data_IF_688492656528
#
_entry.id   IF_688492656528
#
_cell.length_a   1.000
_cell.length_b   1.000
_cell.length_c   1.000
_cell.angle_alpha   90.00
_cell.angle_beta   90.00
_cell.angle_gamma   90.00
#
_symmetry.space_group_name_H-M   'P 1'
#
loop_
_entity.id
_entity.type
_entity.pdbx_description
1 polymer ?
#
# COMPACT_ATOMS: atom_id res chain seq x y z
N UNK A 1 7.72 -10.37 -14.72
CA UNK A 1 7.49 -8.75 -14.17
C UNK A 1 8.36 -7.45 -14.90
N UNK A 2 7.66 -6.56 -15.15
CA UNK A 2 8.15 -5.30 -15.85
C UNK A 2 8.95 -4.29 -14.55
N UNK A 3 8.79 -4.30 -13.26
CA UNK A 3 8.35 -4.07 -12.39
C UNK A 3 10.02 -4.13 -11.80
N UNK A 4 10.74 -5.00 -11.82
CA UNK A 4 12.03 -5.44 -11.69
C UNK A 4 12.64 -5.55 -12.52
N UNK A 5 12.46 -5.00 -13.64
CA UNK A 5 13.74 -4.84 -14.69
C UNK A 5 14.64 -3.63 -14.76
N UNK A 6 15.67 -3.37 -15.57
CA UNK A 6 16.46 -2.72 -16.17
C UNK A 6 15.58 -1.27 -16.60
N UNK A 7 14.47 -1.20 -16.72
CA UNK A 7 13.55 -0.15 -17.81
C UNK A 7 11.98 -0.02 -17.30
N UNK A 8 12.01 0.33 -16.08
CA UNK A 8 11.06 0.29 -15.30
C UNK A 8 9.77 1.61 -16.03
N UNK A 9 10.41 2.54 -16.48
CA UNK A 9 9.64 3.36 -17.46
C UNK A 9 8.37 2.84 -18.44
N UNK A 10 8.85 1.73 -18.77
CA UNK A 10 8.16 0.99 -19.88
C UNK A 10 6.59 0.55 -19.34
N UNK A 11 6.71 0.78 -17.76
CA UNK A 11 5.40 0.26 -17.44
C UNK A 11 4.72 1.75 -16.46
N UNK A 12 5.16 2.52 -17.17
CA UNK A 12 4.55 3.95 -16.50
C UNK A 12 2.78 4.08 -17.20
N UNK A 13 2.59 3.73 -18.26
CA UNK A 13 1.58 3.81 -19.10
C UNK A 13 0.42 2.90 -18.67
N UNK A 14 1.11 1.91 -18.42
CA UNK A 14 0.07 0.78 -17.91
C UNK A 14 -0.09 1.06 -16.64
N UNK A 15 1.06 1.26 -15.60
CA UNK A 15 0.76 2.17 -14.25
C UNK A 15 -0.23 3.29 -14.00
N UNK A 16 -0.40 4.38 -14.63
CA UNK A 16 -1.31 5.07 -15.13
C UNK A 16 -2.88 4.56 -15.20
N UNK A 17 -2.60 3.63 -15.95
CA UNK A 17 -4.24 3.18 -16.58
C UNK A 17 -4.77 2.57 -15.18
N UNK A 18 -3.75 1.16 -14.21
CA UNK A 18 -4.62 -0.07 -13.83
C UNK A 18 -5.03 0.81 -12.36
N UNK A 19 -4.98 2.23 -12.12
CA UNK A 19 -5.94 2.60 -10.85
C UNK A 19 -7.39 2.86 -11.47
N UNK A 20 -7.60 3.08 -12.90
CA UNK A 20 -9.18 3.38 -13.15
C UNK A 20 -9.50 1.90 -13.53
N UNK A 21 -8.76 0.88 -13.18
CA UNK A 21 -9.49 -0.62 -13.92
C UNK A 21 -10.43 -0.86 -12.57
N UNK A 22 -10.25 -1.36 -11.21
CA UNK A 22 -10.49 -1.65 -10.35
C UNK A 22 -10.41 -0.17 -9.02
N UNK A 23 -11.38 0.82 -8.78
CA UNK A 23 -11.17 1.58 -8.18
C UNK A 23 -11.34 1.71 -6.30
N UNK A 24 -12.24 0.44 -6.49
CA UNK A 24 -12.62 0.04 -5.20
C UNK A 24 -11.82 -1.17 -4.02
N UNK A 25 -10.84 -1.65 -5.03
CA UNK A 25 -10.12 -2.21 -4.40
C UNK A 25 -8.43 -1.75 -3.68
N UNK A 26 -8.30 -1.39 -2.64
CA UNK A 26 -7.15 -0.67 -2.22
C UNK A 26 -5.76 -1.36 -2.86
N UNK A 27 -5.46 -2.36 -2.83
CA UNK A 27 -4.66 -3.07 -3.34
C UNK A 27 -4.37 -3.00 -4.99
N UNK A 28 -5.39 -2.65 -5.32
CA UNK A 28 -5.46 -2.67 -6.70
C UNK A 28 -5.10 -0.58 -7.37
N UNK A 29 -5.28 0.27 -6.56
CA UNK A 29 -5.11 1.49 -6.19
C UNK A 29 -3.73 1.29 -6.08
N UNK A 30 -2.87 0.69 -5.13
CA UNK A 30 -2.00 0.32 -4.34
C UNK A 30 -0.97 0.47 -5.74
N UNK A 31 -0.88 -0.97 -6.52
CA UNK A 31 0.00 -1.00 -7.81
C UNK A 31 1.02 -0.36 -8.11
N UNK A 32 0.16 0.72 -8.91
CA UNK A 32 0.98 1.62 -9.60
C UNK A 32 2.47 2.44 -8.73
N UNK A 33 2.22 2.54 -7.14
CA UNK A 33 3.17 3.00 -6.42
C UNK A 33 4.46 1.99 -6.59
N UNK A 34 4.28 0.76 -6.98
CA UNK A 34 6.13 -0.31 -7.45
C UNK A 34 6.58 0.38 -8.57
N UNK A 35 5.96 0.74 -9.53
CA UNK A 35 7.00 1.87 -10.71
C UNK A 35 7.46 3.45 -10.09
N UNK A 36 6.59 3.89 -9.56
CA UNK A 36 6.46 5.18 -9.41
C UNK A 36 7.85 5.80 -8.47
N UNK A 37 7.91 4.41 -7.29
CA UNK A 37 9.31 4.34 -6.67
C UNK A 37 10.34 4.20 -7.24
N UNK A 38 10.24 3.30 -8.42
CA UNK A 38 11.55 2.92 -9.09
C UNK A 38 12.06 3.76 -10.24
N UNK A 39 11.36 4.81 -10.62
CA UNK A 39 11.58 5.73 -11.46
C UNK A 39 11.37 7.37 -10.93
N UNK A 40 11.65 7.40 -9.28
CA UNK A 40 11.70 8.11 -8.47
C UNK A 40 10.30 9.41 -8.74
N UNK A 41 9.45 9.11 -8.85
CA UNK A 41 7.98 9.78 -8.89
C UNK A 41 7.14 9.11 -7.37
N UNK A 42 8.60 10.16 -6.35
CA UNK A 42 8.11 9.46 -4.58
C UNK A 42 6.47 10.34 -4.40
N UNK A 43 6.15 11.49 -4.55
CA UNK A 43 5.05 12.60 -4.72
C UNK A 43 4.00 11.28 -5.16
N UNK A 44 4.00 10.74 -6.45
CA UNK A 44 3.09 10.43 -7.20
C UNK A 44 2.63 9.02 -6.30
N UNK A 45 3.59 8.19 -5.78
CA UNK A 45 3.61 6.95 -4.88
C UNK A 45 3.27 7.51 -3.49
N UNK A 46 3.42 8.64 -2.96
CA UNK A 46 2.65 8.78 -1.48
C UNK A 46 0.98 9.13 -1.72
N UNK A 47 0.99 10.09 -3.14
CA UNK A 47 -0.64 10.41 -2.97
C UNK A 47 -1.69 9.28 -3.25
N UNK A 48 -0.75 7.97 -3.89
CA UNK A 48 -1.68 7.09 -4.83
C UNK A 48 -1.86 6.00 -3.49
N UNK A 49 -0.46 5.99 -2.47
CA UNK A 49 -1.10 5.04 -1.41
C UNK A 49 -1.87 5.51 -0.16
N UNK A 50 -1.77 7.16 -0.19
CA UNK A 50 -2.93 7.57 0.73
C UNK A 50 -4.45 7.41 0.14
N UNK A 51 -4.18 7.35 -0.97
CA UNK A 51 -5.84 7.21 -1.96
C UNK A 51 -5.85 5.58 -2.09
N UNK A 52 -4.85 4.65 -1.81
CA UNK A 52 -4.85 3.22 -1.61
C UNK A 52 -5.62 3.03 0.00
N UNK A 53 -5.10 4.13 0.88
CA UNK A 53 -5.52 3.58 2.57
C UNK A 53 -6.66 3.99 2.64
N UNK A 54 -7.43 4.93 1.83
CA UNK A 54 -8.69 5.55 1.91
C UNK A 54 -10.07 4.63 1.00
N UNK A 55 -9.32 3.67 0.22
CA UNK A 55 -10.13 2.72 -0.15
C UNK A 55 -10.26 1.74 0.70
N UNK A 56 -9.21 1.13 1.20
CA UNK A 56 -9.24 -0.03 1.98
C UNK A 56 -10.34 0.06 3.28
N UNK A 57 -10.21 1.41 3.65
CA UNK A 57 -11.01 1.67 4.67
C UNK A 57 -12.76 2.18 4.31
N UNK A 58 -12.95 2.22 3.03
CA UNK A 58 -14.13 2.39 2.53
C UNK A 58 -14.59 0.71 1.99
N UNK A 59 -14.01 0.01 1.56
CA UNK A 59 -14.02 -1.30 1.35
C UNK A 59 -14.15 -2.43 2.58
N UNK A 60 -13.75 -1.72 3.89
CA UNK A 60 -14.59 -2.22 4.95
C UNK A 60 -15.16 -1.34 5.15
N UNK A 61 -15.70 -0.62 5.40
CA UNK A 61 -16.83 -0.41 5.73
C UNK A 61 -17.67 -0.92 5.13
N UNK A 62 -17.98 -1.11 4.01
CA UNK A 62 -19.08 -1.71 2.95
C UNK A 62 -18.97 -3.25 3.21
N UNK A 63 -17.62 -3.44 3.78
CA UNK A 63 -17.70 -5.46 3.73
C UNK A 63 -17.93 -5.86 5.42
N UNK A 64 -18.04 -4.89 6.36
CA UNK A 64 -18.04 -4.95 7.67
C UNK A 64 -17.45 -6.70 8.06
N UNK A 65 -18.39 -7.26 8.63
CA UNK A 65 -17.91 -8.37 9.63
C UNK A 65 -18.22 -9.92 8.40
N UNK A 66 -18.45 -9.73 6.94
CA UNK A 66 -18.69 -10.50 6.68
C UNK A 66 -17.04 -11.81 6.10
N UNK A 67 -17.47 -12.59 6.08
CA UNK A 67 -15.99 -13.87 6.20
C UNK A 67 -14.99 -13.27 5.39
N UNK A 68 -14.27 -12.88 5.35
CA UNK A 68 -13.14 -13.20 4.10
C UNK A 68 -12.48 -14.68 3.51
N UNK A 69 -12.66 -14.92 2.75
CA UNK A 69 -11.39 -16.44 2.46
C UNK A 69 -10.26 -16.20 2.90
N UNK A 70 -9.91 -17.33 3.65
CA UNK A 70 -8.71 -17.81 4.30
C UNK A 70 -7.69 -18.04 3.28
N UNK A 71 -7.79 -18.48 2.25
CA UNK A 71 -7.22 -18.92 1.21
C UNK A 71 -6.81 -18.18 -0.19
N UNK A 72 -5.78 -18.14 -1.03
CA UNK A 72 -5.73 -17.33 -2.17
C UNK A 72 -5.44 -15.79 -1.64
N UNK A 73 -6.48 -15.09 -2.26
CA UNK A 73 -6.30 -13.79 -2.33
C UNK A 73 -6.61 -13.08 -0.75
N UNK A 74 -6.78 -13.71 0.43
CA UNK A 74 -6.32 -12.95 1.39
C UNK A 74 -5.42 -11.97 1.77
N UNK A 75 -4.06 -12.30 1.70
CA UNK A 75 -3.24 -11.37 1.68
C UNK A 75 -3.40 -10.01 0.86
N UNK A 76 -4.31 -10.16 0.22
CA UNK A 76 -4.68 -8.46 -1.08
C UNK A 76 -6.10 -8.27 -0.11
N UNK A 77 -6.28 -8.68 1.02
CA UNK A 77 -7.45 -8.08 1.66
C UNK A 77 -7.51 -6.60 2.31
N UNK A 78 -8.37 -5.83 2.26
CA UNK A 78 -7.74 -4.47 3.28
C UNK A 78 -7.62 -4.39 4.20
N UNK A 79 -7.42 -5.82 5.36
CA UNK A 79 -7.04 -6.28 6.63
C UNK A 79 -5.83 -6.30 6.60
N UNK A 80 -4.89 -7.32 5.59
CA UNK A 80 -3.59 -6.93 5.99
C UNK A 80 -2.93 -5.97 4.91
N UNK A 81 -3.45 -5.97 3.57
CA UNK A 81 -2.55 -5.14 2.60
C UNK A 81 -2.31 -3.76 3.19
N UNK A 82 -3.24 -3.18 3.95
CA UNK A 82 -2.91 -1.54 3.86
C UNK A 82 -1.92 -1.38 5.12
N UNK A 83 -1.27 -2.69 5.37
CA UNK A 83 0.24 -1.94 6.63
C UNK A 83 0.99 -1.92 4.84
N UNK A 84 1.33 -2.74 3.88
CA UNK A 84 2.16 -2.03 3.08
C UNK A 84 1.84 -1.25 1.93
N UNK A 85 0.61 -0.46 1.97
CA UNK A 85 0.62 0.78 1.45
C UNK A 85 1.35 1.54 2.59
N UNK A 86 0.95 1.86 3.40
CA UNK A 86 1.69 2.35 4.60
C UNK A 86 3.00 2.79 4.41
N UNK A 87 3.81 0.74 4.07
CA UNK A 87 5.28 1.26 3.99
C UNK A 87 5.60 2.00 2.87
N UNK A 88 4.99 1.75 1.41
CA UNK A 88 5.72 2.91 0.33
C UNK A 88 5.21 3.80 0.50
N UNK A 89 4.06 4.51 1.64
CA UNK A 89 4.39 6.01 1.71
C UNK A 89 5.46 6.58 2.73
N UNK A 90 6.06 5.73 3.75
CA UNK A 90 7.25 5.89 4.28
C UNK A 90 8.14 5.78 3.49
N UNK A 91 8.61 4.69 3.16
CA UNK A 91 9.72 5.21 2.23
C UNK A 91 10.16 6.52 1.13
N UNK A 92 8.63 6.35 0.61
CA UNK A 92 8.93 7.08 -0.75
C UNK A 92 9.25 8.90 0.08
N UNK A 93 8.58 9.06 1.44
CA UNK A 93 8.72 10.34 2.09
C UNK A 93 9.85 10.18 2.66
N UNK A 94 10.56 9.36 2.93
CA UNK A 94 12.04 9.47 3.31
C UNK A 94 12.87 9.67 2.96
N UNK A 95 13.06 8.98 1.44
CA UNK A 95 13.83 9.72 0.00
C UNK A 95 13.43 10.77 -0.36
N UNK A 96 12.48 11.47 0.31
CA UNK A 96 12.40 13.12 -0.11
C UNK A 96 12.54 14.04 0.85
N UNK A 97 13.16 13.70 1.67
CA UNK A 97 13.59 14.17 3.66
C UNK A 97 12.23 14.51 3.73
N UNK A 98 11.20 14.32 3.48
CA UNK A 98 10.18 14.42 4.15
C UNK A 98 10.12 13.88 5.59
N UNK A 99 10.63 14.21 6.57
CA UNK A 99 10.86 13.56 7.62
C UNK A 99 9.67 13.83 8.95
N UNK A 100 8.41 14.69 8.26
CA UNK A 100 7.44 14.47 9.31
C UNK A 100 6.27 13.33 8.75
N UNK A 101 6.18 13.40 7.28
CA UNK A 101 5.18 11.91 6.83
C UNK A 101 6.04 11.03 6.92
N UNK A 102 7.17 10.81 7.13
CA UNK A 102 7.37 9.41 7.05
C UNK A 102 7.50 9.06 8.89
N UNK A 103 7.51 9.69 9.62
CA UNK A 103 7.26 9.73 11.33
C UNK A 103 5.90 9.00 11.39
N UNK A 104 5.36 10.43 10.94
CA UNK A 104 3.91 10.03 11.07
C UNK A 104 2.98 8.79 10.44
N UNK A 105 3.83 8.74 9.23
CA UNK A 105 3.19 7.20 8.85
C UNK A 105 4.12 5.80 9.61
N UNK A 106 5.22 5.68 9.95
CA UNK A 106 6.20 4.62 10.92
C UNK A 106 5.09 4.72 11.94
N UNK A 107 4.41 5.54 12.95
CA UNK A 107 3.67 5.72 14.15
C UNK A 107 2.40 5.04 14.01
N UNK A 108 1.65 5.00 12.86
CA UNK A 108 0.27 4.89 11.88
C UNK A 108 0.97 2.82 11.42
N UNK A 109 2.05 2.24 10.97
CA UNK A 109 1.79 1.62 10.68
C UNK A 109 2.13 0.56 12.19
N UNK A 110 2.72 1.06 13.23
CA UNK A 110 3.31 0.35 14.46
C UNK A 110 1.75 0.29 14.80
N UNK A 111 1.23 1.21 15.02
CA UNK A 111 -0.07 1.66 15.88
C UNK A 111 -1.44 0.37 15.05
N UNK A 112 -1.31 -0.39 14.15
CA UNK A 112 -1.98 -1.22 13.52
C UNK A 112 -1.74 -2.48 13.75
N UNK A 113 -0.13 -2.48 14.42
CA UNK A 113 0.03 -3.70 15.19
C UNK A 113 -0.37 -4.43 16.48
N UNK A 114 -1.17 -4.35 16.80
CA UNK A 114 -1.93 -4.73 18.11
C UNK A 114 -2.65 -6.14 18.39
N UNK A 115 -2.16 -6.39 19.55
CA UNK A 115 -2.82 -8.09 19.92
C UNK A 115 -1.84 -9.18 20.09
N UNK A 116 -1.63 -10.06 21.12
CA UNK A 116 -1.18 -10.56 21.52
C UNK A 116 -0.38 -11.83 20.23
N UNK A 117 -0.45 -11.55 19.20
CA UNK A 117 0.40 -12.06 18.04
C UNK A 117 1.52 -11.24 18.24
N UNK A 118 1.54 -10.09 18.72
CA UNK A 118 3.41 -9.68 19.00
C UNK A 118 4.24 -10.27 19.50
N UNK A 119 3.52 -10.56 20.72
CA UNK A 119 4.29 -11.30 22.12
C UNK A 119 4.79 -12.86 21.57
N UNK A 120 3.85 -13.31 20.76
CA UNK A 120 4.62 -14.71 20.16
C UNK A 120 6.32 -14.77 19.29
N UNK A 121 6.62 -13.66 18.80
CA UNK A 121 7.51 -13.74 18.09
C UNK A 121 8.64 -13.69 19.06
N UNK A 122 8.83 -12.67 20.16
CA UNK A 122 10.04 -12.42 20.98
C UNK A 122 10.31 -13.93 22.17
N UNK A 123 10.87 -15.01 21.33
CA UNK A 123 11.30 -16.16 22.49
C UNK A 123 12.86 -16.46 21.56
#
# INVERSE_FOLDING_TARGET
LIEASLKPERALVSADALEATLPIAGHVVHMPAHIYVRVGQYGKAIDNNVRSQAVDQQFAELWGDHPLPSTGTYPLSHRIHAGHALDFIRYAATVQGNYKTAIETGWRMANRITGDAVMVRGG
#
